data_IF_714089147612
#
_entry.id   IF_714089147612
#
_cell.length_a   1.000
_cell.length_b   1.000
_cell.length_c   1.000
_cell.angle_alpha   90.00
_cell.angle_beta   90.00
_cell.angle_gamma   90.00
#
_symmetry.space_group_name_H-M   'P 1'
#
loop_
_entity.id
_entity.type
_entity.pdbx_description
1 polymer ?
#
# COMPACT_ATOMS: atom_id res chain seq x y z
N UNK A 1 -31.99 -12.88 -10.13
CA UNK A 1 -31.92 -11.15 -8.65
C UNK A 1 -30.76 -10.34 -9.79
N UNK A 2 -30.38 -9.41 -10.41
CA UNK A 2 -29.27 -9.31 -10.59
C UNK A 2 -28.92 -7.72 -9.79
N UNK A 3 -27.77 -8.09 -9.16
CA UNK A 3 -27.42 -7.03 -7.76
C UNK A 3 -26.45 -6.35 -9.08
N UNK A 4 -26.81 -4.81 -8.53
CA UNK A 4 -25.75 -3.84 -9.23
C UNK A 4 -24.55 -3.83 -8.55
N UNK A 5 -23.84 -4.35 -9.91
CA UNK A 5 -21.93 -4.78 -9.46
C UNK A 5 -21.87 -3.00 -9.21
N UNK A 6 -21.72 -2.71 -8.39
CA UNK A 6 -20.78 -1.45 -7.48
C UNK A 6 -20.11 -1.59 -8.53
N UNK A 7 -20.07 -0.89 -9.50
CA UNK A 7 -18.87 -0.42 -10.89
C UNK A 7 -17.86 0.24 -10.32
N UNK A 8 -17.01 0.00 -8.98
CA UNK A 8 -16.16 0.94 -8.42
C UNK A 8 -15.01 1.52 -9.83
N UNK A 9 -15.35 2.48 -9.72
CA UNK A 9 -13.99 3.29 -10.56
C UNK A 9 -12.52 3.01 -10.64
N UNK A 10 -12.15 2.01 -11.35
CA UNK A 10 -10.99 1.72 -11.19
C UNK A 10 -9.86 2.70 -11.25
N UNK A 11 -10.00 4.10 -11.94
CA UNK A 11 -9.37 5.08 -11.50
C UNK A 11 -9.18 5.50 -10.70
N UNK A 12 -10.54 5.97 -9.90
CA UNK A 12 -10.93 6.77 -8.53
C UNK A 12 -9.96 5.87 -7.58
N UNK A 13 -9.81 4.72 -7.54
CA UNK A 13 -9.46 3.27 -6.22
C UNK A 13 -7.71 3.79 -7.04
N UNK A 14 -7.14 3.96 -8.11
CA UNK A 14 -5.75 4.25 -8.01
C UNK A 14 -5.77 5.59 -7.68
N UNK A 15 -6.17 6.09 -8.04
CA UNK A 15 -5.58 7.57 -7.17
C UNK A 15 -5.53 7.58 -5.89
N UNK A 16 -6.97 6.93 -5.09
CA UNK A 16 -6.95 7.24 -3.74
C UNK A 16 -5.75 5.95 -3.09
N UNK A 17 -5.48 4.76 -3.80
CA UNK A 17 -4.45 3.87 -3.45
C UNK A 17 -2.80 4.84 -4.00
N UNK A 18 -2.35 5.65 -4.36
CA UNK A 18 -1.24 6.37 -4.93
C UNK A 18 -1.20 7.15 -3.87
N UNK A 19 -2.45 8.21 -3.54
CA UNK A 19 -2.27 8.74 -2.48
C UNK A 19 -2.06 8.29 -0.77
N UNK A 20 -2.77 7.44 -0.31
CA UNK A 20 -2.23 6.56 0.91
C UNK A 20 -1.14 5.83 0.87
N UNK A 21 -0.29 5.48 -0.30
CA UNK A 21 0.97 5.20 -0.96
C UNK A 21 1.75 6.33 -0.41
N UNK A 22 1.68 7.84 -1.01
CA UNK A 22 2.68 8.69 -0.60
C UNK A 22 2.42 9.01 1.13
N UNK A 23 1.82 8.85 1.52
CA UNK A 23 1.19 8.99 2.91
C UNK A 23 1.85 7.83 4.05
N UNK A 24 1.93 6.87 2.84
CA UNK A 24 2.99 5.61 4.07
C UNK A 24 4.28 5.79 3.71
N UNK A 25 4.60 6.08 2.38
CA UNK A 25 6.09 6.65 2.79
C UNK A 25 6.86 7.97 3.67
N UNK A 26 6.09 8.49 3.59
CA UNK A 26 6.66 9.50 4.50
C UNK A 26 6.45 9.47 6.12
N UNK A 27 5.69 8.64 6.59
CA UNK A 27 5.14 8.28 7.64
C UNK A 27 6.59 7.19 7.82
N UNK A 28 6.78 5.97 6.72
CA UNK A 28 7.91 5.27 6.96
C UNK A 28 9.43 6.00 7.05
N UNK A 29 9.50 7.57 6.44
CA UNK A 29 10.79 7.47 6.62
C UNK A 29 10.85 8.20 8.06
N UNK A 30 9.24 8.86 8.12
CA UNK A 30 9.72 9.64 9.76
C UNK A 30 9.41 8.84 10.74
N UNK A 31 8.92 7.65 10.96
CA UNK A 31 9.28 6.51 12.12
C UNK A 31 10.78 5.72 11.79
N UNK A 32 11.19 5.57 11.02
CA UNK A 32 12.61 5.15 10.11
C UNK A 32 13.48 6.22 11.14
N UNK A 33 13.23 7.37 11.21
CA UNK A 33 14.14 8.71 11.75
C UNK A 33 14.20 8.54 13.12
N UNK A 34 12.77 8.15 13.77
CA UNK A 34 12.62 8.05 14.95
C UNK A 34 13.47 7.46 15.77
N UNK A 35 13.31 5.78 14.96
CA UNK A 35 14.13 4.57 15.42
C UNK A 35 15.44 4.51 15.30
N UNK A 36 16.07 5.66 14.43
CA UNK A 36 17.18 5.56 14.40
C UNK A 36 17.91 7.00 15.57
N UNK A 37 17.20 7.44 15.74
CA UNK A 37 17.42 8.98 16.80
C UNK A 37 17.36 8.11 18.24
N UNK A 38 16.32 7.47 18.54
CA UNK A 38 16.39 6.58 19.54
C UNK A 38 17.42 5.70 19.78
N UNK A 39 18.16 4.93 18.82
CA UNK A 39 19.32 3.67 18.87
C UNK A 39 20.81 4.59 19.25
N UNK A 40 20.21 6.03 18.77
CA UNK A 40 21.48 6.99 19.35
C UNK A 40 21.10 7.55 20.41
N UNK A 41 20.85 7.35 20.80
CA UNK A 41 20.99 8.10 22.21
C UNK A 41 20.67 9.84 22.36
N UNK A 42 19.97 10.11 21.19
CA UNK A 42 20.03 11.67 20.94
C UNK A 42 18.95 11.98 21.13
N UNK A 43 18.23 12.94 22.30
CA UNK A 43 17.56 13.30 22.47
C UNK A 43 16.67 13.99 21.25
N UNK A 44 15.18 13.77 20.71
CA UNK A 44 15.00 14.14 19.57
C UNK A 44 15.15 15.58 19.51
N UNK A 45 15.82 15.88 18.23
CA UNK A 45 16.53 17.62 17.75
C UNK A 45 15.27 18.35 17.60
N UNK A 46 13.84 17.46 17.46
CA UNK A 46 12.29 18.19 17.18
C UNK A 46 11.63 17.71 18.23
N UNK A 47 11.70 18.14 19.30
CA UNK A 47 10.36 18.30 19.85
C UNK A 47 9.04 17.55 19.48
N UNK A 48 8.37 18.75 18.50
CA UNK A 48 6.91 18.99 17.56
C UNK A 48 6.76 17.24 16.98
N UNK A 49 7.92 16.83 16.75
CA UNK A 49 7.75 15.32 16.55
C UNK A 49 6.93 14.21 17.68
N UNK A 50 7.01 14.14 18.49
CA UNK A 50 6.69 13.77 20.02
C UNK A 50 5.17 13.59 20.10
N UNK A 51 4.10 14.51 19.21
CA UNK A 51 3.22 14.61 19.34
C UNK A 51 2.27 13.71 18.07
N UNK A 52 2.41 12.14 18.11
CA UNK A 52 1.92 11.89 16.46
C UNK A 52 1.66 10.19 16.95
N UNK A 53 0.64 10.27 18.18
CA UNK A 53 -0.31 8.91 18.50
C UNK A 53 -1.22 8.86 17.13
N UNK A 54 -1.75 9.51 16.24
CA UNK A 54 -2.67 9.27 14.96
C UNK A 54 -1.36 8.95 14.07
N UNK A 55 -0.41 9.28 13.74
CA UNK A 55 0.25 9.20 12.74
C UNK A 55 1.02 7.70 13.47
N UNK A 56 0.88 7.24 14.22
CA UNK A 56 1.83 6.13 14.57
C UNK A 56 0.61 4.90 14.30
N UNK A 57 -0.31 5.56 14.63
CA UNK A 57 -1.56 4.20 14.94
C UNK A 57 -1.94 4.15 12.96
N UNK A 58 -1.78 5.30 12.33
CA UNK A 58 -1.88 5.40 10.64
C UNK A 58 -0.96 4.41 10.37
N UNK A 59 0.04 4.80 10.69
CA UNK A 59 1.49 3.83 10.14
C UNK A 59 1.80 2.21 10.74
N UNK A 60 1.26 2.16 11.58
CA UNK A 60 1.32 0.23 11.75
C UNK A 60 -0.09 0.20 10.99
N UNK A 61 -1.15 0.65 10.98
CA UNK A 61 -2.26 -0.10 9.72
C UNK A 61 -1.72 -0.35 8.84
N UNK A 62 -1.40 0.77 8.36
CA UNK A 62 -1.03 0.91 6.86
C UNK A 62 0.55 -0.03 6.95
N UNK A 63 1.26 -0.40 7.74
CA UNK A 63 2.56 -1.34 7.36
C UNK A 63 1.74 -2.72 7.61
N UNK A 64 0.47 -3.07 8.54
CA UNK A 64 0.43 -4.20 8.35
C UNK A 64 -0.48 -4.52 7.03
N UNK A 65 -1.31 -3.64 7.02
CA UNK A 65 -1.76 -3.94 5.55
C UNK A 65 -1.00 -3.91 4.35
N UNK A 66 0.17 -3.54 4.20
CA UNK A 66 0.95 -3.09 3.22
C UNK A 66 2.00 -4.83 3.11
N UNK A 67 2.93 -4.86 4.30
CA UNK A 67 4.03 -5.54 4.43
C UNK A 67 3.63 -6.99 4.98
N UNK A 68 2.44 -6.94 5.92
CA UNK A 68 2.11 -8.20 6.34
C UNK A 68 1.04 -9.04 5.86
N UNK A 69 -0.29 -8.19 5.27
CA UNK A 69 -1.32 -8.71 4.58
C UNK A 69 -0.59 -9.31 3.11
N UNK A 70 0.02 -8.94 2.46
CA UNK A 70 -0.01 -9.14 1.20
C UNK A 70 1.64 -9.94 1.18
N UNK A 71 1.21 -11.01 0.40
CA UNK A 71 2.07 -12.07 0.07
C UNK A 71 3.19 -11.15 -1.46
N UNK A 72 4.56 -11.92 -1.41
CA UNK A 72 5.56 -11.28 -2.02
C UNK A 72 4.97 -11.26 -3.44
N UNK A 73 3.82 -12.08 -4.32
CA UNK A 73 3.21 -12.18 -5.49
C UNK A 73 2.33 -10.81 -5.71
N UNK A 74 1.63 -10.68 -4.51
CA UNK A 74 0.27 -9.89 -4.33
C UNK A 74 0.78 -8.49 -4.26
N UNK A 75 2.45 -8.08 -3.56
CA UNK A 75 3.06 -6.79 -3.83
C UNK A 75 3.55 -6.80 -5.29
N UNK A 76 4.10 -7.71 -5.97
CA UNK A 76 4.30 -7.18 -7.10
C UNK A 76 2.98 -7.05 -7.79
N UNK A 77 2.36 -7.44 -7.99
CA UNK A 77 0.94 -7.01 -8.88
C UNK A 77 0.24 -6.30 -8.35
N UNK A 78 0.58 -6.00 -7.07
CA UNK A 78 0.14 -4.08 -6.15
C UNK A 78 0.72 -3.22 -7.13
N UNK A 79 2.13 -3.30 -6.69
CA UNK A 79 2.99 -2.42 -7.68
C UNK A 79 2.77 -1.88 -9.08
N UNK A 80 2.66 -3.25 -10.45
CA UNK A 80 2.71 -3.37 -11.68
C UNK A 80 1.34 -2.50 -11.85
N UNK A 81 0.03 -2.64 -10.89
CA UNK A 81 -1.37 -2.47 -11.37
C UNK A 81 -1.69 -0.35 -10.65
N UNK A 82 -1.37 -0.61 -9.16
CA UNK A 82 -1.51 0.90 -8.65
C UNK A 82 -0.06 2.35 -8.16
N UNK A 83 0.93 1.16 -8.31
CA UNK A 83 2.08 2.35 -8.19
C UNK A 83 2.83 2.62 -9.64
N UNK A 84 2.59 1.55 -10.65
CA UNK A 84 3.09 1.75 -11.84
C UNK A 84 2.94 3.13 -12.88
N UNK A 85 3.78 4.01 -12.75
CA UNK A 85 3.65 5.35 -13.74
C UNK A 85 3.07 4.82 -15.15
N UNK A 86 3.10 3.53 -15.84
CA UNK A 86 2.38 2.83 -16.63
C UNK A 86 0.91 2.26 -16.56
N UNK A 87 0.22 2.32 -17.14
CA UNK A 87 -0.69 1.92 -16.75
C UNK A 87 -0.84 0.43 -17.81
N UNK A 88 -0.70 -0.79 -17.17
CA UNK A 88 -0.42 -2.13 -18.00
C UNK A 88 -1.51 -2.73 -17.41
N UNK A 89 -1.92 -3.35 -18.89
CA UNK A 89 -3.35 -3.89 -18.80
C UNK A 89 -3.21 -5.53 -18.36
N UNK A 90 -4.25 -6.41 -17.77
CA UNK A 90 -4.07 -7.18 -16.98
C UNK A 90 -3.44 -8.65 -17.39
N UNK A 91 -3.84 -8.14 -18.98
CA UNK A 91 -3.15 -9.00 -19.60
C UNK A 91 -1.50 -9.47 -19.53
N UNK A 92 -0.78 -8.50 -19.90
CA UNK A 92 0.26 -7.93 -19.58
C UNK A 92 0.73 -8.34 -18.13
N UNK A 93 0.07 -7.98 -17.18
CA UNK A 93 0.69 -8.03 -15.84
C UNK A 93 0.69 -9.67 -15.25
N UNK A 94 0.19 -10.52 -15.41
CA UNK A 94 -0.31 -12.00 -15.36
C UNK A 94 0.64 -12.52 -16.37
N UNK A 95 1.15 -12.09 -17.51
CA UNK A 95 1.71 -12.60 -18.62
C UNK A 95 3.77 -12.32 -17.60
N UNK A 96 3.96 -11.17 -17.59
CA UNK A 96 5.26 -10.68 -16.77
C UNK A 96 5.45 -11.60 -15.96
N UNK A 97 4.43 -11.20 -14.83
CA UNK A 97 4.86 -12.15 -13.58
C UNK A 97 5.02 -14.02 -13.16
N UNK A 98 4.02 -14.18 -14.68
CA UNK A 98 4.25 -15.51 -14.91
C UNK A 98 2.95 -16.65 -13.96
N UNK A 99 2.14 -15.98 -14.09
CA UNK A 99 0.57 -15.98 -12.89
C UNK A 99 -0.50 -16.59 -13.56
N UNK A 100 -0.79 -17.55 -13.30
CA UNK A 100 -2.54 -18.19 -14.25
C UNK A 100 -3.54 -17.09 -13.68
N UNK A 101 -4.28 -16.39 -14.78
CA UNK A 101 -5.07 -15.64 -14.66
C UNK A 101 -5.95 -15.71 -13.69
N UNK A 102 -6.11 -16.97 -12.86
CA UNK A 102 -7.50 -17.14 -11.89
C UNK A 102 -6.73 -16.69 -10.45
N UNK A 103 -5.27 -17.06 -10.32
CA UNK A 103 -4.70 -16.75 -9.01
C UNK A 103 -4.60 -14.78 -9.18
N UNK A 104 -4.38 -14.18 -10.16
CA UNK A 104 -4.15 -13.00 -10.50
C UNK A 104 -5.32 -11.79 -9.85
N UNK A 105 -6.66 -12.41 -10.52
CA UNK A 105 -8.22 -11.90 -10.19
C UNK A 105 -8.23 -12.47 -8.78
N UNK A 106 -8.25 -13.12 -8.14
CA UNK A 106 -7.99 -13.72 -6.99
C UNK A 106 -7.25 -12.65 -5.60
N UNK A 107 -6.05 -12.69 -6.16
CA UNK A 107 -5.15 -11.41 -5.80
C UNK A 107 -5.73 -10.34 -5.17
N UNK A 108 -6.04 -9.52 -6.86
CA UNK A 108 -6.89 -8.12 -7.07
C UNK A 108 -8.27 -8.20 -6.03
N UNK A 109 -9.12 -9.04 -6.10
CA UNK A 109 -10.12 -8.93 -5.07
C UNK A 109 -9.82 -9.20 -3.48
N UNK A 110 -8.97 -9.78 -3.30
CA UNK A 110 -7.72 -9.76 -1.87
C UNK A 110 -7.27 -8.03 -1.57
N UNK A 111 -6.48 -7.52 -2.43
CA UNK A 111 -5.79 -6.12 -2.15
C UNK A 111 -7.20 -5.07 -2.07
N UNK A 112 -8.45 -5.44 -2.96
CA UNK A 112 -9.39 -4.27 -2.80
C UNK A 112 -10.50 -4.38 -1.93
N UNK A 113 -9.89 -5.37 -0.74
CA UNK A 113 -10.92 -5.77 0.72
C UNK A 113 -9.99 -5.22 1.80
N UNK A 114 -8.67 -5.24 1.34
CA UNK A 114 -7.99 -4.73 2.20
C UNK A 114 -7.51 -3.50 2.52
N UNK A 115 -7.87 -2.70 0.98
CA UNK A 115 -7.49 -1.33 0.85
C UNK A 115 -8.63 -0.29 1.02
#
# INVERSE_FOLDING_TARGET
MNQPSRHVNEKEIRLFVIEELQDYRVLKVKFKSIEEQAEFGVALLFPELRKCTEDEIRYKQMRGAFEEALDEDEQKIFEMKYMSGRELNDDNIYTILGIKRGKFYRIISFVRLVL
#
